data_IF_253146673145
#
_entry.id   IF_253146673145
#
_cell.length_a   1.000
_cell.length_b   1.000
_cell.length_c   1.000
_cell.angle_alpha   90.00
_cell.angle_beta   90.00
_cell.angle_gamma   90.00
#
_symmetry.space_group_name_H-M   'P 1'
#
loop_
_entity.id
_entity.type
_entity.pdbx_description
1 polymer ?
#
# COMPACT_ATOMS: atom_id res chain seq x y z
N UNK A 1 15.61 4.66 15.95
CA UNK A 1 15.14 2.91 16.15
C UNK A 1 14.64 2.54 17.56
N UNK A 2 14.90 3.34 18.48
CA UNK A 2 14.42 2.84 19.73
C UNK A 2 13.28 2.65 19.63
N UNK A 3 12.41 3.81 18.95
CA UNK A 3 10.91 4.48 19.11
C UNK A 3 9.94 2.73 18.69
N UNK A 4 10.29 2.42 17.98
CA UNK A 4 9.94 1.20 16.91
C UNK A 4 9.70 -0.05 18.27
N UNK A 5 10.75 -0.29 18.76
CA UNK A 5 10.91 -1.55 19.93
C UNK A 5 9.83 -0.76 20.91
N UNK A 6 10.14 0.05 21.53
CA UNK A 6 9.49 0.50 22.71
C UNK A 6 7.67 0.83 22.11
N UNK A 7 7.40 0.53 20.89
CA UNK A 7 6.41 0.76 20.57
C UNK A 7 5.46 -0.56 20.32
N UNK A 8 6.33 -1.43 20.11
CA UNK A 8 5.86 -2.84 19.96
C UNK A 8 6.11 -3.19 21.28
N UNK A 9 6.51 -3.42 22.19
CA UNK A 9 6.55 -3.89 23.70
C UNK A 9 5.34 -3.12 24.43
N UNK A 10 5.61 -2.01 24.07
CA UNK A 10 3.88 -1.03 24.88
C UNK A 10 2.57 -2.09 23.92
N UNK A 11 2.72 -2.33 22.68
CA UNK A 11 1.11 -2.64 22.44
C UNK A 11 1.20 -4.22 22.83
N UNK A 12 2.14 -4.87 22.95
CA UNK A 12 2.29 -6.64 23.11
C UNK A 12 1.76 -6.44 24.42
N UNK A 13 1.90 -5.64 25.82
CA UNK A 13 1.93 -5.37 26.88
C UNK A 13 0.40 -5.20 27.00
N UNK A 14 -0.42 -4.06 26.50
CA UNK A 14 -1.85 -3.65 26.11
C UNK A 14 -2.63 -5.20 25.62
N UNK A 15 -2.16 -6.33 24.45
CA UNK A 15 -3.14 -6.80 24.34
C UNK A 15 -3.03 -8.47 25.42
N UNK A 16 -1.68 -8.19 26.25
CA UNK A 16 -1.84 -8.95 26.80
C UNK A 16 -3.14 -8.42 28.97
N UNK A 17 -2.74 -7.17 28.72
CA UNK A 17 -3.82 -6.54 29.36
C UNK A 17 -5.12 -7.21 29.31
N UNK A 18 -5.47 -6.92 28.14
CA UNK A 18 -6.75 -7.11 27.73
C UNK A 18 -7.39 -9.00 28.07
N UNK A 19 -6.38 -9.99 28.10
CA UNK A 19 -6.21 -11.09 28.79
C UNK A 19 -6.25 -11.71 27.06
N UNK A 20 -5.34 -11.27 26.29
CA UNK A 20 -5.03 -11.81 25.04
C UNK A 20 -4.15 -12.52 24.85
N UNK A 21 -3.93 -14.13 24.44
CA UNK A 21 -2.65 -15.26 24.42
C UNK A 21 -1.75 -14.51 23.53
N UNK A 22 -0.76 -13.44 23.69
CA UNK A 22 0.49 -13.35 22.89
C UNK A 22 1.42 -13.66 22.37
N UNK A 23 1.81 -14.25 21.60
CA UNK A 23 2.91 -15.09 21.20
C UNK A 23 3.97 -14.28 20.17
N UNK A 24 5.56 -13.66 20.74
CA UNK A 24 6.02 -13.14 20.06
C UNK A 24 6.87 -14.56 19.24
N UNK A 25 7.24 -14.12 17.76
CA UNK A 25 8.43 -15.10 17.15
C UNK A 25 9.05 -13.48 16.45
N UNK A 26 10.24 -13.91 16.27
CA UNK A 26 11.17 -13.77 15.17
C UNK A 26 10.58 -13.83 13.37
N UNK A 27 11.00 -12.45 12.71
CA UNK A 27 10.16 -13.09 11.47
C UNK A 27 10.82 -13.89 10.52
N UNK A 28 12.50 -14.54 11.33
CA UNK A 28 13.28 -15.47 10.42
C UNK A 28 13.24 -16.60 10.77
N UNK A 29 12.21 -16.81 12.27
CA UNK A 29 12.12 -17.85 12.81
C UNK A 29 10.40 -18.43 12.04
N UNK A 30 9.58 -17.40 12.06
CA UNK A 30 8.64 -17.33 11.40
C UNK A 30 8.89 -17.81 9.92
N UNK A 31 9.49 -17.54 8.95
CA UNK A 31 9.81 -17.62 7.71
C UNK A 31 10.23 -19.31 7.71
N UNK A 32 10.68 -19.70 8.46
CA UNK A 32 11.41 -21.06 8.33
C UNK A 32 10.62 -22.12 8.73
N UNK A 33 9.61 -21.72 9.73
CA UNK A 33 7.85 -22.14 9.45
C UNK A 33 7.03 -22.03 8.50
N UNK A 34 7.24 -21.27 7.78
CA UNK A 34 5.78 -21.19 6.58
C UNK A 34 5.53 -22.44 5.82
N UNK A 35 4.34 -22.97 6.38
CA UNK A 35 3.72 -24.09 5.70
C UNK A 35 2.94 -23.20 4.39
N UNK A 36 3.12 -23.90 3.50
CA UNK A 36 1.73 -23.46 1.88
C UNK A 36 0.51 -23.63 2.44
N UNK A 37 0.21 -24.07 3.77
CA UNK A 37 -1.46 -23.73 4.49
C UNK A 37 -1.25 -22.74 4.75
N UNK A 38 -0.21 -21.96 6.30
CA UNK A 38 0.40 -20.91 7.10
C UNK A 38 0.35 -19.66 5.51
N UNK A 39 0.88 -19.87 4.51
CA UNK A 39 0.91 -18.79 3.74
C UNK A 39 -0.28 -18.65 3.34
N UNK A 40 -1.48 -19.47 2.60
CA UNK A 40 -2.48 -19.91 1.71
C UNK A 40 -3.26 -18.86 3.22
N UNK A 41 -3.42 -19.38 4.02
CA UNK A 41 -3.89 -18.74 5.39
C UNK A 41 -3.49 -16.94 5.17
N UNK A 42 -2.30 -16.78 5.73
CA UNK A 42 -1.67 -15.28 5.34
C UNK A 42 -2.39 -14.42 4.59
N UNK A 43 -2.65 -15.20 3.17
CA UNK A 43 -2.73 -14.62 2.04
C UNK A 43 -3.81 -13.96 1.93
N UNK A 44 -5.08 -15.14 2.25
CA UNK A 44 -6.70 -15.22 1.70
C UNK A 44 -7.34 -14.48 3.78
N UNK A 45 -6.77 -14.50 4.46
CA UNK A 45 -7.28 -14.11 5.41
C UNK A 45 -8.16 -12.79 5.46
N UNK A 46 -9.39 -13.22 5.73
CA UNK A 46 -10.45 -11.68 5.65
C UNK A 46 -10.00 -10.43 6.59
N UNK A 47 -9.07 -11.03 7.30
CA UNK A 47 -9.04 -9.73 7.89
C UNK A 47 -7.70 -8.92 7.27
N UNK A 48 -6.54 -9.70 6.20
CA UNK A 48 -5.63 -9.57 5.64
C UNK A 48 -5.99 -8.78 4.37
N UNK A 49 -7.15 -9.70 3.40
CA UNK A 49 -7.95 -9.31 2.38
C UNK A 49 -8.44 -7.90 2.33
N UNK A 50 -9.08 -7.36 3.71
CA UNK A 50 -9.27 -6.11 3.64
C UNK A 50 -8.40 -4.92 4.06
N UNK A 51 -7.00 -5.15 4.49
CA UNK A 51 -5.83 -4.36 4.63
C UNK A 51 -6.09 -2.53 3.93
N UNK A 52 -5.98 -1.85 4.51
CA UNK A 52 -6.23 -0.55 4.06
C UNK A 52 -5.32 -0.76 2.65
N UNK A 53 -5.38 0.21 1.32
CA UNK A 53 -5.03 0.48 0.49
C UNK A 53 -3.64 1.01 1.18
N UNK A 54 -2.41 0.51 0.87
CA UNK A 54 -0.75 1.01 1.32
C UNK A 54 -0.47 2.30 0.21
N UNK A 55 -0.52 3.66 0.75
CA UNK A 55 -0.88 4.93 -0.14
C UNK A 55 1.09 5.05 -0.88
N UNK A 56 1.57 4.27 -0.15
CA UNK A 56 3.27 4.18 -0.83
C UNK A 56 2.64 3.29 -2.59
N UNK A 57 2.18 2.91 -3.03
CA UNK A 57 1.82 1.85 -4.55
C UNK A 57 1.14 2.71 -4.89
N UNK A 58 0.51 3.89 -4.51
CA UNK A 58 0.11 5.29 -5.74
C UNK A 58 1.15 6.03 -5.28
N UNK A 59 2.36 6.39 -4.89
CA UNK A 59 3.32 7.03 -4.93
C UNK A 59 4.59 6.64 -6.55
N UNK A 60 3.88 8.05 -7.92
CA UNK A 60 4.78 7.22 -8.63
C UNK A 60 5.52 8.62 -9.13
N UNK A 61 6.74 8.62 -10.30
CA UNK A 61 7.32 9.96 -10.70
C UNK A 61 6.51 10.79 -11.87
N UNK A 62 7.31 11.15 -12.69
CA UNK A 62 6.87 11.89 -13.61
C UNK A 62 6.15 11.16 -14.74
N UNK A 63 5.81 11.50 -15.70
CA UNK A 63 5.12 10.58 -17.15
C UNK A 63 6.39 10.72 -18.13
N UNK A 64 6.90 9.26 -18.26
CA UNK A 64 7.84 9.21 -19.57
C UNK A 64 7.03 8.15 -20.76
N UNK A 65 6.51 8.72 -21.91
CA UNK A 65 5.82 8.26 -22.33
C UNK A 65 6.13 8.56 -24.57
N UNK A 66 6.86 7.22 -25.32
CA UNK A 66 7.13 8.36 -26.68
C UNK A 66 5.76 7.50 -27.60
N UNK A 67 4.91 8.37 -28.50
CA UNK A 67 4.00 8.05 -29.26
C UNK A 67 4.56 7.26 -30.29
N UNK A 68 6.17 7.89 -31.05
CA UNK A 68 6.56 7.69 -31.87
C UNK A 68 8.24 7.39 -31.75
N UNK A 69 9.07 6.48 -31.82
CA UNK A 69 10.31 6.07 -31.49
C UNK A 69 10.80 6.82 -32.65
N UNK A 70 10.62 6.90 -33.95
CA UNK A 70 11.75 7.30 -34.33
C UNK A 70 10.57 8.19 -35.72
N UNK A 71 11.12 9.60 -36.11
CA UNK A 71 10.72 10.47 -36.73
C UNK A 71 12.41 11.82 -37.45
N UNK A 72 11.81 11.51 -38.61
CA UNK A 72 12.52 12.46 -39.80
C UNK A 72 11.71 13.22 -39.85
N UNK A 73 12.02 14.90 -39.51
CA UNK A 73 10.65 15.78 -40.36
C UNK A 73 10.74 15.89 -42.21
N UNK A 74 10.19 16.22 -42.63
CA UNK A 74 10.02 15.96 -44.07
C UNK A 74 10.43 17.58 -44.40
N UNK A 75 10.57 18.27 -45.60
CA UNK A 75 10.26 19.22 -46.52
C UNK A 75 9.45 20.47 -45.88
N UNK A 76 9.94 21.61 -45.03
CA UNK A 76 8.54 22.43 -44.56
C UNK A 76 7.91 21.83 -43.17
N UNK A 77 8.33 20.94 -42.57
CA UNK A 77 7.86 20.63 -41.54
C UNK A 77 8.55 21.29 -40.23
N UNK A 78 7.86 21.10 -39.09
CA UNK A 78 8.46 21.49 -37.87
C UNK A 78 8.29 20.74 -36.72
N UNK A 79 9.33 19.81 -35.75
CA UNK A 79 9.24 19.59 -34.80
C UNK A 79 9.54 20.73 -33.75
N UNK A 80 8.34 20.83 -32.81
CA UNK A 80 8.13 21.90 -32.00
C UNK A 80 8.19 20.90 -30.20
N UNK A 81 8.78 21.56 -29.50
CA UNK A 81 9.21 21.19 -28.42
C UNK A 81 8.76 22.26 -27.12
N UNK A 82 7.53 21.56 -26.04
CA UNK A 82 7.06 22.38 -24.94
C UNK A 82 7.62 21.80 -23.71
N UNK A 83 7.81 22.97 -23.18
CA UNK A 83 8.41 22.33 -21.46
C UNK A 83 8.10 23.22 -20.84
N UNK A 84 7.87 22.81 -19.26
CA UNK A 84 7.11 23.64 -17.94
C UNK A 84 8.14 23.50 -17.35
N UNK A 85 8.88 24.35 -17.33
CA UNK A 85 9.75 25.54 -16.51
C UNK A 85 9.05 25.07 -15.14
N UNK A 86 10.25 24.13 -13.98
CA UNK A 86 9.59 24.13 -12.60
C UNK A 86 8.24 23.66 -12.19
N UNK A 87 7.90 22.69 -12.94
CA UNK A 87 6.86 21.92 -13.06
C UNK A 87 6.19 21.03 -11.42
N UNK A 88 7.60 20.82 -10.77
CA UNK A 88 7.23 20.12 -9.36
C UNK A 88 7.54 21.35 -8.55
N UNK A 89 7.90 22.25 -8.36
CA UNK A 89 8.04 23.49 -7.59
C UNK A 89 6.18 23.84 -7.42
N UNK A 90 6.41 24.76 -9.09
CA UNK A 90 4.64 25.07 -8.91
C UNK A 90 3.85 24.34 -8.67
N UNK A 91 3.85 22.48 -8.79
CA UNK A 91 2.53 21.34 -8.36
C UNK A 91 2.62 21.98 -6.87
N UNK A 92 4.25 21.70 -6.09
CA UNK A 92 3.67 22.38 -4.60
C UNK A 92 3.62 23.19 -4.02
N UNK A 93 3.23 24.17 -5.05
CA UNK A 93 3.05 25.50 -4.35
C UNK A 93 1.87 25.80 -4.38
N UNK A 94 1.48 25.67 -5.48
CA UNK A 94 -0.51 25.63 -5.85
C UNK A 94 -1.12 24.79 -5.76
N UNK A 95 -0.96 23.44 -5.77
CA UNK A 95 -1.29 21.88 -5.60
C UNK A 95 -2.36 21.39 -3.97
N UNK A 96 -3.39 21.39 -4.44
CA UNK A 96 -3.65 20.77 -3.13
C UNK A 96 -3.28 19.46 -2.82
N UNK A 97 -2.94 19.15 -1.23
CA UNK A 97 -2.64 18.55 -1.13
C UNK A 97 -3.45 17.59 0.25
N UNK A 98 -3.44 15.97 0.07
CA UNK A 98 -4.16 15.74 1.44
C UNK A 98 -3.68 15.68 2.67
N UNK A 99 -4.04 16.90 3.56
CA UNK A 99 -3.35 16.77 5.44
C UNK A 99 -4.08 16.22 6.08
N UNK A 100 -3.19 15.87 7.49
CA UNK A 100 -3.66 14.96 8.34
C UNK A 100 -3.58 13.27 8.15
N UNK A 101 -4.04 12.39 9.02
CA UNK A 101 -4.31 11.00 8.70
C UNK A 101 -5.66 10.67 8.06
N UNK A 102 -5.34 9.69 7.10
CA UNK A 102 -6.69 8.95 6.32
C UNK A 102 -7.20 8.18 7.14
N UNK A 103 -8.58 8.51 6.75
CA UNK A 103 -10.16 7.66 7.50
C UNK A 103 -10.06 6.44 6.00
N UNK A 104 -10.08 5.43 6.75
CA UNK A 104 -9.89 4.12 6.81
C UNK A 104 -11.49 3.42 6.44
N UNK A 105 -12.28 3.44 5.40
CA UNK A 105 -13.58 2.93 4.95
C UNK A 105 -13.61 1.47 4.89
N UNK A 106 -14.37 0.62 5.79
CA UNK A 106 -14.32 -0.42 5.73
C UNK A 106 -15.78 -0.93 5.05
N UNK A 107 -16.07 -1.68 3.79
CA UNK A 107 -17.42 -2.52 3.89
C UNK A 107 -17.16 -3.95 4.19
N UNK A 108 -18.05 -4.20 5.14
CA UNK A 108 -18.29 -5.31 6.10
C UNK A 108 -18.87 -6.07 4.59
N UNK A 109 -18.90 -6.98 4.15
CA UNK A 109 -19.50 -8.08 3.56
C UNK A 109 -19.75 -8.99 4.25
N UNK A 110 -21.28 -8.81 5.16
CA UNK A 110 -21.46 -10.48 5.77
C UNK A 110 -22.33 -11.50 4.61
N UNK A 111 -21.30 -12.40 4.06
CA UNK A 111 -21.43 -13.55 4.13
C UNK A 111 -22.97 -14.92 5.08
N UNK A 112 -23.27 -14.74 4.01
CA UNK A 112 -24.49 -15.54 4.82
C UNK A 112 -24.24 -16.95 4.33
N UNK A 113 -23.70 -18.14 4.77
CA UNK A 113 -23.74 -18.89 4.87
C UNK A 113 -24.98 -19.70 5.27
N UNK A 114 -25.88 -19.99 3.63
CA UNK A 114 -26.80 -20.73 3.56
C UNK A 114 -26.13 -22.23 4.21
N UNK A 115 -26.47 -22.24 4.95
CA UNK A 115 -26.90 -23.77 5.47
C UNK A 115 -27.91 -24.62 5.64
N UNK A 116 -27.81 -25.60 4.01
CA UNK A 116 -28.93 -26.21 4.08
C UNK A 116 -28.55 -27.71 4.67
N UNK A 117 -29.65 -27.61 5.45
CA UNK A 117 -30.07 -28.83 6.29
C UNK A 117 -30.81 -29.52 5.15
N UNK A 118 -29.83 -31.06 4.85
CA UNK A 118 -30.35 -32.09 4.35
C UNK A 118 -30.03 -33.00 4.64
#
# INVERSE_FOLDING_TARGET
MERRYEDTCAKNQRLREAGDEVLERWECDFRNEMTDEIMTYTENHELLRNTPLNPHDAFYGGRTGASKMYHTAVEGEKIKYVDVCSLYPWTNKYGKYPVGHPKVHYIILFYQSNKTAS
#
